data_IF_263097678593
#
_entry.id   IF_263097678593
#
_cell.length_a   1.000
_cell.length_b   1.000
_cell.length_c   1.000
_cell.angle_alpha   90.00
_cell.angle_beta   90.00
_cell.angle_gamma   90.00
#
_symmetry.space_group_name_H-M   'P 1'
#
loop_
_entity.id
_entity.type
_entity.pdbx_description
1 polymer ?
#
# COMPACT_ATOMS: atom_id res chain seq x y z
N UNK A 1 -10.25 -51.28 -77.72
CA UNK A 1 -9.99 -51.13 -75.73
C UNK A 1 -9.47 -50.21 -75.70
N UNK A 2 -10.24 -49.24 -74.42
CA UNK A 2 -9.48 -48.38 -73.81
C UNK A 2 -9.01 -47.95 -73.44
N UNK A 3 -7.94 -46.52 -73.17
CA UNK A 3 -6.99 -46.50 -72.23
C UNK A 3 -7.34 -46.66 -70.46
N UNK A 4 -7.00 -47.15 -69.21
CA UNK A 4 -7.28 -46.69 -67.87
C UNK A 4 -6.22 -45.68 -67.64
N UNK A 5 -7.40 -44.32 -67.13
CA UNK A 5 -6.77 -43.46 -66.70
C UNK A 5 -6.55 -43.14 -65.05
N UNK A 6 -5.48 -42.90 -64.66
CA UNK A 6 -5.56 -43.15 -63.18
C UNK A 6 -6.11 -41.87 -62.94
N UNK A 7 -6.86 -42.03 -61.55
CA UNK A 7 -7.25 -40.96 -60.67
C UNK A 7 -6.32 -40.44 -59.67
N UNK A 8 -6.06 -39.27 -59.58
CA UNK A 8 -5.13 -38.83 -57.95
C UNK A 8 -6.24 -38.09 -57.28
N UNK A 9 -6.72 -38.92 -56.14
CA UNK A 9 -7.20 -38.28 -55.80
C UNK A 9 -6.04 -37.53 -54.16
N UNK A 10 -6.19 -36.37 -54.48
CA UNK A 10 -5.92 -34.78 -53.73
C UNK A 10 -6.62 -35.00 -52.59
N UNK A 11 -6.78 -35.73 -50.66
CA UNK A 11 -6.97 -35.71 -49.61
C UNK A 11 -6.25 -34.07 -49.47
N UNK A 12 -7.42 -32.88 -49.59
CA UNK A 12 -7.54 -31.88 -48.14
C UNK A 12 -7.40 -32.52 -47.08
N UNK A 13 -6.42 -32.30 -46.56
CA UNK A 13 -6.25 -32.07 -44.61
C UNK A 13 -6.71 -31.23 -44.54
N UNK A 14 -7.54 -30.82 -44.17
CA UNK A 14 -8.37 -29.49 -43.20
C UNK A 14 -7.78 -29.60 -41.82
N UNK A 15 -6.56 -28.57 -41.90
CA UNK A 15 -6.21 -28.47 -40.58
C UNK A 15 -7.29 -27.94 -39.61
N UNK A 16 -7.78 -28.94 -38.83
CA UNK A 16 -8.69 -28.79 -37.43
C UNK A 16 -7.82 -26.90 -36.81
N UNK A 17 -8.25 -26.15 -36.32
CA UNK A 17 -8.27 -25.48 -35.24
C UNK A 17 -7.91 -25.65 -33.85
N UNK A 18 -6.85 -25.93 -33.79
CA UNK A 18 -6.88 -26.33 -31.82
C UNK A 18 -8.15 -25.78 -31.23
N UNK A 19 -8.44 -26.89 -31.06
CA UNK A 19 -9.65 -26.87 -29.63
C UNK A 19 -8.66 -25.78 -28.27
N UNK A 20 -9.54 -24.58 -27.96
CA UNK A 20 -8.70 -23.97 -26.95
C UNK A 20 -9.04 -25.04 -25.42
N UNK A 21 -7.43 -25.36 -25.11
CA UNK A 21 -7.10 -26.37 -23.78
C UNK A 21 -7.79 -25.36 -22.57
N UNK A 22 -8.82 -26.24 -21.87
CA UNK A 22 -9.16 -25.81 -21.16
C UNK A 22 -8.60 -26.07 -19.88
N UNK A 23 -7.59 -24.90 -19.45
CA UNK A 23 -6.58 -24.69 -18.18
C UNK A 23 -6.99 -25.21 -16.69
N UNK A 24 -8.46 -25.38 -16.36
CA UNK A 24 -8.91 -25.52 -15.42
C UNK A 24 -8.00 -26.74 -13.93
N UNK A 25 -8.07 -27.55 -14.67
CA UNK A 25 -7.34 -28.43 -13.64
C UNK A 25 -5.84 -28.06 -14.04
N UNK A 26 -5.43 -27.59 -14.41
CA UNK A 26 -3.68 -27.08 -14.49
C UNK A 26 -3.74 -25.58 -13.31
N UNK A 27 -4.57 -24.43 -13.69
CA UNK A 27 -4.84 -23.76 -13.11
C UNK A 27 -4.87 -24.01 -11.33
N UNK A 28 -6.01 -25.06 -11.33
CA UNK A 28 -6.00 -25.58 -9.83
C UNK A 28 -4.88 -26.57 -9.20
N UNK A 29 -3.94 -27.00 -10.06
CA UNK A 29 -2.89 -27.46 -9.43
C UNK A 29 -1.69 -26.56 -9.08
N UNK A 30 -1.61 -25.20 -10.12
CA UNK A 30 -1.01 -23.94 -9.42
C UNK A 30 -1.43 -22.86 -8.04
N UNK A 31 -2.68 -23.38 -7.99
CA UNK A 31 -3.16 -22.74 -6.53
C UNK A 31 -3.13 -23.76 -5.50
N UNK A 32 -2.53 -24.82 -5.55
CA UNK A 32 -2.07 -25.31 -4.49
C UNK A 32 -0.68 -25.49 -3.75
N UNK A 33 0.56 -24.41 -4.58
CA UNK A 33 1.37 -24.21 -4.32
C UNK A 33 1.52 -23.36 -2.71
N UNK A 34 2.40 -23.86 -2.15
CA UNK A 34 2.48 -23.20 -0.70
C UNK A 34 3.95 -23.02 -0.43
N UNK A 35 4.03 -22.28 0.80
CA UNK A 35 5.60 -22.74 1.48
C UNK A 35 5.98 -23.98 1.20
N UNK A 36 7.38 -23.66 1.78
CA UNK A 36 8.33 -25.14 1.75
C UNK A 36 8.28 -26.21 0.83
N UNK A 37 8.42 -25.64 -0.74
CA UNK A 37 7.93 -26.15 -1.72
C UNK A 37 6.26 -27.22 -1.85
N UNK A 38 5.70 -26.86 -0.86
CA UNK A 38 4.25 -27.68 -0.92
C UNK A 38 3.94 -27.19 -2.60
N UNK A 39 3.33 -28.54 -3.26
CA UNK A 39 3.04 -28.86 -4.77
C UNK A 39 3.52 -28.22 -6.03
N UNK A 40 4.55 -27.79 -5.55
CA UNK A 40 5.85 -27.71 -6.78
C UNK A 40 5.85 -28.46 -7.42
N UNK A 41 6.13 -29.62 -7.97
CA UNK A 41 5.84 -30.59 -8.51
C UNK A 41 5.11 -30.63 -9.63
N UNK A 42 3.70 -30.74 -8.93
CA UNK A 42 2.29 -30.62 -10.09
C UNK A 42 2.70 -29.46 -10.68
N UNK A 43 2.64 -28.17 -9.84
CA UNK A 43 2.50 -26.30 -10.41
C UNK A 43 3.68 -26.51 -11.65
N UNK A 44 4.76 -27.09 -11.43
CA UNK A 44 5.97 -27.09 -12.69
C UNK A 44 5.16 -28.02 -14.02
N UNK A 45 4.46 -29.21 -13.97
CA UNK A 45 3.59 -29.95 -14.65
C UNK A 45 2.71 -28.96 -15.74
N UNK A 46 2.35 -28.18 -14.59
CA UNK A 46 0.60 -26.96 -14.89
C UNK A 46 1.15 -26.63 -15.77
N UNK A 47 2.27 -25.91 -15.10
CA UNK A 47 3.04 -24.71 -15.79
C UNK A 47 3.60 -24.91 -17.41
N UNK A 48 4.32 -26.41 -17.50
CA UNK A 48 4.55 -26.62 -18.58
C UNK A 48 3.52 -26.75 -19.99
N UNK A 49 1.90 -27.30 -19.42
CA UNK A 49 0.99 -27.25 -20.29
C UNK A 49 0.14 -26.01 -19.91
N UNK A 50 0.35 -24.88 -19.69
CA UNK A 50 0.10 -23.56 -19.57
C UNK A 50 0.30 -22.49 -20.78
N UNK A 51 1.79 -23.14 -19.96
CA UNK A 51 2.95 -22.18 -21.23
C UNK A 51 2.51 -22.28 -22.49
N UNK A 52 2.17 -23.67 -23.51
CA UNK A 52 1.62 -24.08 -24.53
C UNK A 52 0.42 -23.31 -24.70
N UNK A 53 -0.28 -22.71 -24.29
CA UNK A 53 -1.41 -21.89 -24.77
C UNK A 53 -1.30 -20.77 -25.73
N UNK A 54 -1.87 -20.61 -26.26
CA UNK A 54 -2.28 -19.61 -27.25
C UNK A 54 -2.32 -17.93 -26.52
N UNK A 55 -2.63 -16.89 -27.75
CA UNK A 55 -2.66 -15.50 -27.20
C UNK A 55 -4.09 -15.09 -26.35
N UNK A 56 -5.04 -16.21 -26.91
CA UNK A 56 -6.55 -15.63 -26.29
C UNK A 56 -6.51 -16.75 -24.82
N UNK A 57 -5.58 -17.52 -24.09
CA UNK A 57 -5.54 -18.42 -23.25
C UNK A 57 -4.92 -17.02 -22.21
N UNK A 58 -4.08 -15.94 -22.33
CA UNK A 58 -3.99 -14.65 -21.81
C UNK A 58 -4.80 -14.00 -20.63
N UNK A 59 -5.77 -13.73 -21.33
CA UNK A 59 -6.87 -12.93 -20.23
C UNK A 59 -7.36 -13.70 -19.05
N UNK A 60 -7.35 -15.53 -19.53
CA UNK A 60 -8.01 -16.45 -18.50
C UNK A 60 -6.49 -16.58 -17.28
N UNK A 61 -5.50 -16.60 -17.82
CA UNK A 61 -4.77 -16.58 -17.13
C UNK A 61 -4.46 -15.19 -15.93
N UNK A 62 -4.54 -15.01 -16.67
CA UNK A 62 -4.49 -13.17 -15.52
C UNK A 62 -6.01 -13.26 -14.62
N UNK A 63 -6.62 -13.47 -15.11
CA UNK A 63 -7.82 -14.03 -14.14
C UNK A 63 -7.79 -15.11 -13.09
N UNK A 64 -7.24 -16.13 -13.84
CA UNK A 64 -7.00 -16.89 -12.79
C UNK A 64 -5.86 -16.34 -11.35
N UNK A 65 -5.56 -15.39 -11.27
CA UNK A 65 -4.65 -14.22 -10.30
C UNK A 65 -5.24 -13.91 -9.16
N UNK A 66 -6.56 -13.80 -9.77
CA UNK A 66 -7.59 -13.02 -8.72
C UNK A 66 -7.78 -14.07 -7.32
N UNK A 67 -7.46 -15.50 -7.07
CA UNK A 67 -7.78 -16.53 -6.32
C UNK A 67 -6.37 -16.75 -5.96
N UNK A 68 -5.54 -16.25 -6.37
CA UNK A 68 -3.91 -17.09 -6.36
C UNK A 68 -3.24 -16.31 -5.36
N UNK A 69 -2.54 -17.49 -4.27
CA UNK A 69 -1.22 -16.38 -3.57
C UNK A 69 -0.17 -15.95 -4.44
N UNK A 70 0.97 -15.62 -3.64
CA UNK A 70 2.13 -14.88 -4.27
C UNK A 70 2.97 -15.71 -4.84
N UNK A 71 2.93 -17.02 -4.14
CA UNK A 71 3.84 -18.10 -5.33
C UNK A 71 2.96 -18.54 -6.60
N UNK A 72 2.02 -18.88 -6.43
CA UNK A 72 0.37 -19.38 -7.39
C UNK A 72 0.93 -18.38 -8.17
N UNK A 73 0.86 -16.74 -8.08
CA UNK A 73 0.42 -15.86 -8.78
C UNK A 73 1.87 -15.56 -10.10
N UNK A 74 3.49 -16.05 -9.04
CA UNK A 74 4.35 -15.89 -10.08
C UNK A 74 4.50 -17.00 -11.58
N UNK A 75 3.72 -18.40 -11.07
CA UNK A 75 3.76 -19.28 -12.24
C UNK A 75 2.89 -18.74 -13.10
N UNK A 76 1.73 -18.17 -12.84
CA UNK A 76 0.83 -17.91 -13.70
C UNK A 76 1.87 -16.56 -14.49
N UNK A 77 2.04 -15.85 -13.69
CA UNK A 77 2.72 -14.71 -14.21
C UNK A 77 4.03 -15.42 -15.75
N UNK A 78 4.63 -16.21 -15.07
CA UNK A 78 5.51 -16.71 -15.85
C UNK A 78 5.04 -17.91 -16.78
N UNK A 79 3.77 -18.16 -17.18
CA UNK A 79 3.23 -19.05 -18.18
C UNK A 79 2.83 -17.81 -18.76
N UNK A 80 2.23 -17.04 -18.85
CA UNK A 80 1.79 -15.52 -19.59
C UNK A 80 2.82 -15.11 -20.46
N UNK A 81 4.40 -14.39 -19.67
CA UNK A 81 5.44 -14.15 -20.81
C UNK A 81 5.70 -15.35 -21.18
N UNK A 82 5.63 -16.15 -21.07
CA UNK A 82 6.21 -17.57 -21.87
C UNK A 82 5.33 -17.50 -23.28
N UNK A 83 3.84 -17.54 -23.00
CA UNK A 83 3.18 -17.52 -24.16
C UNK A 83 3.35 -16.05 -25.22
N UNK A 84 3.62 -14.95 -24.50
CA UNK A 84 3.60 -13.72 -24.79
C UNK A 84 4.89 -13.53 -25.80
N UNK A 85 5.71 -14.06 -25.15
CA UNK A 85 7.21 -14.07 -25.86
C UNK A 85 7.18 -14.90 -27.12
N UNK A 86 6.51 -15.63 -26.81
CA UNK A 86 6.52 -16.84 -28.37
C UNK A 86 5.68 -16.09 -29.41
N UNK A 87 4.34 -15.75 -28.93
CA UNK A 87 3.79 -15.00 -29.73
C UNK A 87 4.14 -13.96 -30.87
N UNK A 88 5.13 -13.00 -30.02
CA UNK A 88 5.58 -11.91 -30.19
C UNK A 88 6.76 -12.42 -31.68
N UNK A 89 7.69 -13.54 -30.79
CA UNK A 89 8.64 -14.15 -31.39
C UNK A 89 8.07 -14.56 -32.81
N UNK A 90 6.80 -15.25 -33.05
CA UNK A 90 6.38 -15.38 -34.30
C UNK A 90 5.65 -14.15 -34.67
N UNK A 91 5.82 -13.33 -34.56
CA UNK A 91 5.38 -12.30 -35.01
C UNK A 91 3.57 -11.97 -35.27
N UNK A 92 2.97 -13.13 -34.39
CA UNK A 92 1.61 -12.96 -33.76
C UNK A 92 1.30 -11.61 -32.78
N UNK A 93 0.15 -11.41 -32.93
CA UNK A 93 -0.61 -10.11 -31.91
C UNK A 93 -1.47 -10.65 -30.59
N UNK A 94 -1.59 -9.58 -29.73
CA UNK A 94 -1.95 -10.15 -28.67
C UNK A 94 -3.48 -9.76 -28.17
N UNK A 95 -4.37 -9.98 -27.73
CA UNK A 95 -5.49 -9.99 -27.67
C UNK A 95 -5.82 -8.67 -27.39
N UNK A 96 -5.79 -7.50 -27.87
CA UNK A 96 -5.27 -5.95 -26.99
C UNK A 96 -6.92 -5.70 -26.78
N UNK A 97 -8.33 -6.20 -27.74
CA UNK A 97 -9.42 -5.88 -26.64
C UNK A 97 -10.06 -6.75 -25.84
N UNK A 98 -8.85 -7.53 -25.37
CA UNK A 98 -9.74 -8.39 -24.53
C UNK A 98 -8.98 -7.66 -22.80
N UNK A 99 -7.56 -7.57 -23.30
CA UNK A 99 -6.44 -6.94 -22.48
C UNK A 99 -7.04 -5.66 -22.08
N UNK A 100 -7.63 -4.74 -22.67
CA UNK A 100 -8.14 -3.32 -22.61
C UNK A 100 -9.56 -3.43 -21.51
N UNK A 101 -10.42 -4.76 -22.14
CA UNK A 101 -11.88 -5.08 -21.26
C UNK A 101 -11.50 -5.77 -19.79
N UNK A 102 -9.97 -6.19 -19.55
CA UNK A 102 -9.50 -6.81 -18.39
C UNK A 102 -9.64 -6.04 -17.49
N UNK A 103 -8.19 -4.85 -18.04
CA UNK A 103 -8.07 -3.89 -17.48
C UNK A 103 -9.08 -2.83 -16.71
N UNK A 104 -10.07 -2.59 -17.90
CA UNK A 104 -11.40 -2.11 -17.25
C UNK A 104 -11.93 -2.71 -16.07
N UNK A 105 -11.94 -3.57 -16.01
CA UNK A 105 -12.48 -4.35 -14.41
C UNK A 105 -11.75 -3.69 -13.56
N UNK A 106 -12.23 -3.32 -12.57
CA UNK A 106 -10.99 -2.93 -10.77
C UNK A 106 -11.45 -3.98 -10.08
N UNK A 107 -12.13 -5.24 -10.31
CA UNK A 107 -12.31 -6.04 -9.08
C UNK A 107 -11.17 -7.28 -9.58
N UNK A 108 -10.73 -7.45 -10.17
CA UNK A 108 -9.31 -8.39 -10.89
C UNK A 108 -8.36 -7.79 -10.15
N UNK A 109 -7.23 -8.84 -9.74
CA UNK A 109 -6.00 -8.93 -9.18
C UNK A 109 -5.22 -7.21 -9.16
N UNK A 110 -5.09 -6.62 -8.73
CA UNK A 110 -4.12 -5.11 -8.92
C UNK A 110 -2.62 -5.84 -9.39
N UNK A 111 -1.96 -6.49 -9.50
CA UNK A 111 -0.93 -7.20 -10.51
C UNK A 111 -1.10 -7.54 -12.05
N UNK A 112 -2.44 -8.83 -11.84
CA UNK A 112 -3.11 -9.28 -12.94
C UNK A 112 -3.02 -8.24 -14.00
N UNK A 113 -3.72 -6.88 -13.57
CA UNK A 113 -4.47 -5.69 -14.48
C UNK A 113 -2.75 -4.92 -14.40
N UNK A 114 -1.93 -4.90 -13.73
CA UNK A 114 -0.75 -4.13 -13.86
C UNK A 114 0.19 -4.80 -15.22
N UNK A 115 0.16 -6.49 -15.09
CA UNK A 115 0.87 -6.77 -16.30
C UNK A 115 0.38 -7.00 -17.44
N UNK A 116 -1.45 -7.16 -17.53
CA UNK A 116 -1.93 -6.85 -18.57
C UNK A 116 -1.76 -5.39 -19.29
N UNK A 117 -1.55 -3.94 -18.40
CA UNK A 117 -1.22 -3.23 -18.72
C UNK A 117 0.27 -3.02 -19.50
N UNK A 118 1.37 -3.60 -18.46
CA UNK A 118 2.42 -4.03 -19.63
C UNK A 118 2.41 -4.65 -20.35
N UNK A 119 1.89 -5.47 -20.61
CA UNK A 119 1.58 -6.30 -22.42
C UNK A 119 1.17 -5.11 -23.08
N UNK A 120 0.18 -4.25 -22.84
CA UNK A 120 -0.59 -3.57 -24.39
C UNK A 120 0.59 -2.68 -24.36
N UNK A 121 0.86 -1.82 -23.18
CA UNK A 121 2.17 -0.93 -23.41
C UNK A 121 3.60 -1.23 -24.15
N UNK A 122 3.63 -2.67 -24.29
CA UNK A 122 4.91 -3.67 -24.83
C UNK A 122 4.58 -3.38 -26.17
N UNK A 123 3.27 -3.69 -26.80
CA UNK A 123 3.03 -4.06 -28.03
C UNK A 123 2.26 -2.68 -28.77
N UNK A 124 1.57 -1.56 -27.94
CA UNK A 124 1.28 -0.34 -28.47
C UNK A 124 1.45 0.08 -27.67
N UNK A 125 2.61 1.63 -27.86
CA UNK A 125 2.91 2.24 -26.66
C UNK A 125 2.13 3.51 -26.40
N UNK A 126 1.63 3.70 -27.75
CA UNK A 126 0.29 5.41 -27.47
C UNK A 126 -0.80 4.56 -27.13
N UNK A 127 -1.37 3.22 -27.37
CA UNK A 127 -2.35 2.76 -26.61
C UNK A 127 -2.15 3.11 -24.79
N UNK A 128 -0.99 2.68 -24.38
CA UNK A 128 -0.77 2.38 -22.93
C UNK A 128 -0.92 3.85 -22.49
N UNK A 129 -0.24 4.78 -23.45
CA UNK A 129 0.00 6.33 -22.99
C UNK A 129 -1.60 6.91 -23.03
N UNK A 130 -2.25 6.63 -23.46
CA UNK A 130 -4.21 7.20 -23.59
C UNK A 130 -4.68 6.12 -22.33
N UNK A 131 -4.21 5.32 -21.92
CA UNK A 131 -4.91 4.55 -21.23
C UNK A 131 -4.71 4.97 -19.80
N UNK A 132 -3.54 5.92 -19.24
CA UNK A 132 -2.66 6.24 -17.98
C UNK A 132 -3.99 7.06 -17.73
N UNK A 133 -4.39 7.82 -17.98
CA UNK A 133 -5.27 8.92 -17.72
C UNK A 133 -6.72 8.30 -17.02
N UNK A 134 -6.97 7.13 -17.47
CA UNK A 134 -8.01 6.90 -16.51
C UNK A 134 -7.49 5.99 -15.14
N UNK A 135 -6.51 5.65 -15.02
CA UNK A 135 -5.63 5.24 -13.85
C UNK A 135 -5.70 5.85 -12.81
N UNK A 136 -5.85 7.49 -12.82
CA UNK A 136 -5.78 8.23 -11.86
C UNK A 136 -6.54 8.08 -10.21
N UNK A 137 -7.50 7.55 -10.05
CA UNK A 137 -8.27 7.28 -9.33
C UNK A 137 -8.22 5.33 -9.19
N UNK A 138 -7.23 4.49 -9.79
CA UNK A 138 -7.34 3.22 -9.87
C UNK A 138 -7.25 2.53 -8.12
N UNK A 139 -7.92 1.39 -8.27
CA UNK A 139 -7.45 0.66 -6.68
C UNK A 139 -5.99 0.20 -6.69
N UNK A 140 -5.81 0.21 -7.92
CA UNK A 140 -4.33 -0.97 -8.36
C UNK A 140 -3.15 0.57 -7.98
N UNK A 141 -2.59 0.83 -6.75
CA UNK A 141 -1.68 1.80 -6.63
C UNK A 141 -0.79 1.88 -7.64
N UNK A 142 0.31 0.64 -8.40
CA UNK A 142 1.03 0.59 -9.49
C UNK A 142 0.36 1.46 -10.87
N UNK A 143 -0.91 0.98 -10.69
CA UNK A 143 -1.17 1.68 -12.18
C UNK A 143 -1.57 3.12 -11.85
N UNK A 144 -2.10 3.57 -10.62
CA UNK A 144 -2.35 5.09 -10.74
C UNK A 144 -0.87 5.76 -9.92
N UNK A 145 0.46 5.15 -9.98
CA UNK A 145 1.57 5.78 -9.63
C UNK A 145 2.13 6.61 -11.10
N UNK A 146 1.91 5.48 -12.08
CA UNK A 146 2.56 6.17 -13.06
C UNK A 146 1.26 6.63 -14.50
N UNK A 147 0.00 6.99 -13.72
CA UNK A 147 -1.26 7.91 -14.53
C UNK A 147 -0.76 9.37 -13.59
N UNK A 148 -0.19 8.92 -12.29
CA UNK A 148 0.15 10.50 -11.76
C UNK A 148 1.39 10.83 -12.18
N UNK A 149 2.31 9.75 -12.58
CA UNK A 149 3.81 10.23 -13.01
C UNK A 149 3.24 11.26 -14.12
N UNK A 150 2.48 11.08 -15.01
CA UNK A 150 2.04 11.70 -16.29
C UNK A 150 1.71 12.76 -15.85
N UNK A 151 0.86 13.61 -14.51
CA UNK A 151 0.96 14.66 -14.54
C UNK A 151 1.94 15.55 -13.35
N UNK A 152 3.14 14.49 -13.06
CA UNK A 152 4.29 15.19 -12.81
C UNK A 152 5.01 15.59 -13.73
N UNK A 153 5.22 15.05 -14.71
CA UNK A 153 6.26 14.93 -15.88
C UNK A 153 5.76 16.26 -16.60
N UNK A 154 4.36 16.39 -16.97
CA UNK A 154 3.69 17.89 -17.37
C UNK A 154 3.49 18.80 -16.83
N UNK A 155 3.81 18.68 -14.70
CA UNK A 155 3.91 19.92 -14.56
C UNK A 155 5.39 20.07 -14.42
N UNK A 156 6.41 19.02 -14.63
CA UNK A 156 7.87 19.74 -14.72
C UNK A 156 8.14 20.36 -15.59
N UNK A 157 7.58 19.94 -17.09
CA UNK A 157 7.31 20.77 -18.80
C UNK A 157 6.90 21.85 -18.65
N UNK A 158 6.01 22.19 -17.60
CA UNK A 158 5.07 23.61 -17.32
C UNK A 158 6.27 24.52 -16.81
N UNK A 159 6.92 23.97 -15.54
CA UNK A 159 8.31 24.72 -14.77
C UNK A 159 9.08 25.03 -15.85
N UNK A 160 9.96 24.45 -16.45
CA UNK A 160 10.83 24.33 -17.26
C UNK A 160 10.59 25.46 -18.90
N UNK A 161 8.89 25.43 -19.04
CA UNK A 161 8.34 26.96 -19.76
C UNK A 161 8.32 27.99 -18.95
N UNK A 162 8.58 28.13 -18.02
CA UNK A 162 8.09 29.13 -16.85
C UNK A 162 6.53 29.28 -16.39
N UNK A 163 5.97 28.81 -16.90
CA UNK A 163 4.20 28.45 -16.73
C UNK A 163 4.23 27.92 -15.58
N UNK A 164 4.41 28.66 -14.26
CA UNK A 164 4.00 28.52 -12.43
C UNK A 164 2.81 27.94 -12.85
N UNK A 165 1.87 28.67 -13.43
CA UNK A 165 0.43 28.79 -13.59
C UNK A 165 0.19 27.04 -13.65
N UNK A 166 -0.01 26.53 -15.10
CA UNK A 166 -0.18 25.13 -15.75
C UNK A 166 0.79 24.46 -14.38
N UNK A 167 2.19 24.39 -14.15
CA UNK A 167 2.79 23.87 -13.19
C UNK A 167 1.80 23.48 -12.19
N UNK A 168 1.62 24.55 -11.38
CA UNK A 168 0.95 24.75 -9.92
C UNK A 168 -0.80 23.95 -10.03
N UNK A 169 -1.12 23.89 -10.57
CA UNK A 169 -2.36 23.05 -11.58
C UNK A 169 -1.65 21.53 -11.79
N UNK A 170 -1.05 20.79 -11.89
CA UNK A 170 -0.72 20.10 -12.44
C UNK A 170 -0.18 19.41 -11.52
N UNK A 171 0.98 19.49 -10.64
CA UNK A 171 0.99 19.61 -9.32
C UNK A 171 0.10 19.11 -8.66
N UNK A 172 -0.90 20.39 -8.52
CA UNK A 172 -2.11 20.04 -7.66
C UNK A 172 -2.98 18.71 -7.96
N UNK A 173 -2.81 18.61 -9.11
CA UNK A 173 -3.65 17.30 -9.61
C UNK A 173 -2.95 16.29 -9.17
N UNK A 174 -1.43 16.11 -9.48
CA UNK A 174 -0.91 14.65 -8.88
C UNK A 174 -0.50 14.46 -7.29
N UNK A 175 -0.75 16.21 -6.75
CA UNK A 175 -1.07 15.29 -4.99
C UNK A 175 -2.36 15.16 -4.78
N UNK A 176 -3.77 15.05 -5.56
CA UNK A 176 -4.83 14.62 -4.95
C UNK A 176 -4.90 13.18 -5.03
N UNK A 177 -4.08 13.08 -6.71
CA UNK A 177 -4.49 11.71 -6.83
C UNK A 177 -3.11 10.36 -6.47
N UNK A 178 -2.14 11.02 -6.03
CA UNK A 178 -1.22 10.35 -5.50
C UNK A 178 -1.84 9.91 -4.11
N UNK A 179 -0.45 8.28 -4.09
CA UNK A 179 -0.36 7.55 -3.25
C UNK A 179 0.88 7.26 -2.70
N UNK A 180 1.58 7.07 -3.64
CA UNK A 180 2.93 6.90 -3.93
C UNK A 180 4.03 8.08 -2.43
N UNK A 181 4.43 7.35 -1.63
CA UNK A 181 5.37 8.51 -0.43
C UNK A 181 6.10 9.19 -1.50
N UNK A 182 7.04 8.84 -2.39
CA UNK A 182 7.95 9.60 -3.16
C UNK A 182 7.74 10.48 -3.84
N UNK A 183 6.38 10.44 -4.89
CA UNK A 183 5.55 11.14 -5.61
C UNK A 183 5.20 12.59 -4.79
N UNK A 184 4.61 11.82 -3.36
CA UNK A 184 3.69 12.61 -2.72
C UNK A 184 4.80 13.88 -2.15
N UNK A 185 5.82 13.74 -1.67
CA UNK A 185 7.05 14.14 -0.92
C UNK A 185 7.72 15.09 -2.26
N UNK A 186 8.16 14.48 -3.33
CA UNK A 186 7.96 15.69 -4.60
C UNK A 186 7.18 16.59 -4.75
N UNK A 187 6.16 16.49 -5.26
CA UNK A 187 5.17 16.83 -5.54
C UNK A 187 4.81 18.08 -4.35
N UNK A 188 4.49 17.92 -2.83
CA UNK A 188 4.55 18.35 -1.85
C UNK A 188 5.75 19.37 -2.04
N UNK A 189 6.56 19.62 -1.80
CA UNK A 189 7.79 19.66 -2.01
C UNK A 189 7.92 20.99 -3.18
N UNK A 190 7.33 20.51 -4.48
CA UNK A 190 7.70 21.35 -5.49
C UNK A 190 6.01 22.63 -5.25
N UNK A 191 5.00 22.09 -5.22
CA UNK A 191 3.83 23.15 -4.48
C UNK A 191 4.56 23.97 -3.76
N UNK A 192 5.20 23.66 -2.44
CA UNK A 192 5.83 24.68 -1.40
C UNK A 192 6.52 25.54 -1.78
N UNK A 193 7.47 24.97 -3.34
CA UNK A 193 8.04 26.58 -4.12
C UNK A 193 7.73 27.76 -4.60
N UNK A 194 6.40 26.81 -5.25
CA UNK A 194 5.27 27.24 -5.86
C UNK A 194 4.49 28.22 -4.55
N UNK A 195 4.83 28.58 -3.19
CA UNK A 195 4.07 29.53 -2.23
C UNK A 195 2.80 28.43 -2.01
N UNK A 196 2.50 27.22 -2.38
CA UNK A 196 1.14 26.77 -2.19
C UNK A 196 0.92 26.04 -1.16
N UNK A 197 0.44 26.20 -0.08
CA UNK A 197 0.22 25.26 0.92
C UNK A 197 -0.07 23.93 0.91
N UNK A 198 0.29 22.73 1.85
CA UNK A 198 0.30 21.84 1.33
C UNK A 198 0.56 21.19 2.87
N UNK A 199 -1.03 20.63 3.40
CA UNK A 199 -1.12 19.88 4.52
C UNK A 199 -1.19 18.45 4.22
N UNK A 200 0.06 17.95 4.17
CA UNK A 200 0.62 16.53 4.40
C UNK A 200 0.17 15.46 5.11
N UNK A 201 -0.28 15.79 6.59
CA UNK A 201 -0.67 15.01 7.68
C UNK A 201 -2.76 14.76 7.32
N UNK A 202 -2.75 15.97 6.95
CA UNK A 202 -4.14 15.25 5.67
C UNK A 202 -4.37 14.76 4.84
N UNK A 203 -3.67 15.05 4.24
CA UNK A 203 -3.51 14.37 2.62
C UNK A 203 -3.42 12.27 2.58
N UNK A 204 -2.41 12.57 3.97
CA UNK A 204 -2.23 10.98 4.19
C UNK A 204 -3.19 10.37 5.22
N UNK A 205 -4.24 11.48 5.96
CA UNK A 205 -5.02 11.03 6.88
C UNK A 205 -4.02 10.67 8.28
N UNK A 206 -2.90 11.15 8.97
CA UNK A 206 -2.47 10.93 9.69
C UNK A 206 -3.28 11.73 10.98
N UNK A 207 -3.67 10.74 12.40
CA UNK A 207 -4.29 11.46 13.42
C UNK A 207 -2.89 12.48 13.99
N UNK A 208 -3.36 13.41 14.37
CA UNK A 208 -2.39 14.80 14.87
C UNK A 208 -2.83 14.85 16.30
N UNK A 209 -3.55 14.38 17.05
CA UNK A 209 -4.00 15.26 18.36
C UNK A 209 -4.41 14.02 19.15
N UNK A 210 -3.90 14.08 20.26
CA UNK A 210 -3.70 12.66 20.90
C UNK A 210 -3.93 13.03 22.89
N UNK A 211 -4.27 11.98 23.50
CA UNK A 211 -4.14 12.03 24.78
C UNK A 211 -3.29 11.40 25.43
N UNK A 212 -1.72 11.36 25.75
CA UNK A 212 -0.60 10.78 26.08
C UNK A 212 -1.16 10.36 27.62
N UNK A 213 -0.39 9.32 28.18
CA UNK A 213 -0.29 9.23 29.46
C UNK A 213 1.10 8.06 29.81
N UNK A 214 1.40 8.58 30.51
CA UNK A 214 3.08 7.68 31.16
C UNK A 214 3.50 8.28 31.93
N UNK A 215 4.82 8.42 32.51
CA UNK A 215 5.67 6.94 32.22
C UNK A 215 5.31 5.81 32.87
N UNK A 216 4.99 4.97 32.58
CA UNK A 216 5.15 3.01 33.12
C UNK A 216 6.15 2.98 33.30
N UNK A 217 6.97 1.30 33.94
CA UNK A 217 7.55 0.81 33.82
C UNK A 217 7.80 -0.05 32.73
N UNK A 218 9.01 -0.44 32.42
CA UNK A 218 9.71 -1.44 30.82
C UNK A 218 10.79 -1.36 30.89
N UNK A 219 11.23 -1.56 32.31
CA UNK A 219 12.70 -2.27 32.75
C UNK A 219 12.87 -3.72 32.22
N UNK A 220 13.76 -4.37 31.43
CA UNK A 220 14.36 -5.51 31.51
C UNK A 220 13.05 -5.89 30.20
N UNK A 221 12.52 -5.22 29.67
CA UNK A 221 11.20 -5.05 28.60
C UNK A 221 9.99 -5.72 29.69
N UNK A 222 9.73 -5.93 30.12
CA UNK A 222 8.43 -6.19 31.05
C UNK A 222 6.95 -5.69 30.66
N UNK A 223 7.51 -4.14 30.32
CA UNK A 223 5.96 -3.32 30.13
C UNK A 223 5.40 -3.50 29.34
N UNK A 224 6.11 -4.40 28.31
CA UNK A 224 5.50 -4.51 26.70
C UNK A 224 3.87 -5.87 27.21
N UNK A 225 4.26 -6.93 28.04
CA UNK A 225 3.24 -7.79 28.48
C UNK A 225 2.57 -7.32 29.64
N UNK A 226 2.64 -6.37 30.30
CA UNK A 226 2.50 -6.22 32.16
C UNK A 226 1.15 -4.91 31.15
N UNK A 227 -0.06 -5.15 31.70
CA UNK A 227 -1.49 -4.94 31.41
C UNK A 227 -1.25 -3.58 32.71
N UNK A 228 -1.30 -2.20 31.94
CA UNK A 228 -1.66 -0.88 33.01
C UNK A 228 -2.74 -0.58 32.64
N UNK A 229 -3.14 0.47 33.75
CA UNK A 229 -4.92 0.91 33.95
C UNK A 229 -5.24 1.36 32.25
N UNK A 230 -4.62 1.49 31.76
CA UNK A 230 -5.12 2.41 30.53
C UNK A 230 -5.71 1.38 29.66
N UNK A 231 -5.20 -0.20 29.31
CA UNK A 231 -5.34 -1.45 28.79
C UNK A 231 -6.86 -1.84 29.14
N UNK A 232 -7.07 -1.56 30.95
CA UNK A 232 -8.09 -2.04 31.22
C UNK A 232 -9.21 -1.34 31.52
N UNK A 233 -9.16 -0.29 31.47
CA UNK A 233 -10.23 1.24 31.65
C UNK A 233 -9.65 2.47 31.02
N UNK A 234 -10.54 2.87 30.20
CA UNK A 234 -10.60 4.12 29.58
C UNK A 234 -10.53 5.19 30.75
N UNK A 235 -10.07 5.63 31.52
CA UNK A 235 -10.58 6.72 32.49
C UNK A 235 -9.59 8.03 31.98
N UNK A 236 -10.17 9.22 31.57
CA UNK A 236 -9.14 9.73 31.06
C UNK A 236 -8.85 11.68 32.60
N UNK A 237 -9.47 11.33 33.32
CA UNK A 237 -9.35 11.84 34.74
C UNK A 237 -8.78 11.00 36.12
N UNK A 238 -8.39 9.73 35.21
CA UNK A 238 -7.39 9.24 36.58
C UNK A 238 -6.06 9.38 36.62
N UNK A 239 -5.99 9.52 37.69
CA UNK A 239 -4.16 9.32 38.05
C UNK A 239 -3.68 7.52 38.45
N UNK A 240 -2.57 7.67 38.05
CA UNK A 240 -2.08 6.25 38.47
C UNK A 240 -0.43 6.34 38.95
N UNK A 241 -0.17 5.01 39.56
CA UNK A 241 1.16 5.44 39.53
C UNK A 241 2.06 5.05 38.58
N UNK A 242 3.36 6.18 38.35
CA UNK A 242 3.65 5.89 36.99
C UNK A 242 5.38 5.26 37.97
N UNK A 243 6.14 5.46 36.44
CA UNK A 243 7.35 4.41 37.14
C UNK A 243 8.53 5.81 37.94
N UNK A 244 8.43 7.11 37.75
CA UNK A 244 9.04 7.66 38.57
C UNK A 244 8.53 8.84 39.43
N UNK A 245 7.21 9.22 38.53
CA UNK A 245 6.29 10.13 38.92
C UNK A 245 4.94 9.85 38.89
N UNK A 246 3.88 10.14 39.62
CA UNK A 246 2.13 10.17 39.15
C UNK A 246 1.80 9.98 37.91
N UNK A 247 1.48 9.31 37.12
CA UNK A 247 0.32 9.01 35.52
C UNK A 247 -0.28 9.75 35.34
N UNK A 248 -0.51 10.89 34.21
CA UNK A 248 -2.00 11.91 34.07
C UNK A 248 -1.72 11.72 32.65
N UNK A 249 -3.04 11.91 32.02
CA UNK A 249 -3.29 11.95 30.68
C UNK A 249 -2.92 14.13 30.25
N UNK A 250 -2.34 14.17 28.80
CA UNK A 250 -1.95 14.96 28.56
C UNK A 250 -2.83 15.12 27.29
N UNK A 251 -2.82 16.27 27.11
CA UNK A 251 -3.06 16.58 25.37
C UNK A 251 -2.08 17.27 24.58
N UNK A 252 -1.80 16.01 23.63
CA UNK A 252 -0.25 16.46 22.67
C UNK A 252 -1.00 16.51 21.13
N UNK A 253 -0.81 17.78 20.64
CA UNK A 253 -0.65 17.51 19.30
C UNK A 253 0.84 17.48 18.19
N UNK A 254 0.56 17.15 17.34
CA UNK A 254 1.84 17.29 16.16
C UNK A 254 1.97 18.21 15.14
N UNK A 255 2.30 19.12 14.51
CA UNK A 255 2.74 19.39 13.33
C UNK A 255 3.56 18.92 12.35
N UNK A 256 4.17 17.66 12.73
CA UNK A 256 5.28 17.16 11.86
C UNK A 256 4.20 16.66 10.42
N UNK A 257 5.36 16.66 9.47
CA UNK A 257 4.13 16.45 8.18
C UNK A 257 3.92 14.72 7.91
N UNK A 258 4.46 14.31 8.82
CA UNK A 258 4.21 12.24 9.00
C UNK A 258 3.43 12.30 10.06
N UNK A 259 2.78 12.94 10.47
CA UNK A 259 2.29 13.06 11.87
C UNK A 259 3.04 11.98 13.15
N UNK A 260 4.39 12.12 13.31
CA UNK A 260 5.18 11.96 14.27
C UNK A 260 4.50 12.23 15.58
N UNK A 261 4.17 11.25 16.58
CA UNK A 261 4.03 11.56 17.81
C UNK A 261 5.44 11.60 18.89
N UNK A 262 5.60 12.24 19.93
CA UNK A 262 7.11 12.04 20.39
C UNK A 262 6.52 11.99 22.04
N UNK A 263 6.37 11.45 22.40
CA UNK A 263 6.20 11.27 23.86
C UNK A 263 7.07 11.69 24.86
N UNK A 264 8.73 11.81 24.03
CA UNK A 264 9.62 12.12 25.02
C UNK A 264 9.69 13.82 25.29
N UNK A 265 8.64 14.55 24.69
CA UNK A 265 8.08 16.05 24.71
C UNK A 265 7.37 16.08 26.05
N UNK A 266 6.46 15.30 26.71
CA UNK A 266 5.87 15.22 27.82
C UNK A 266 6.47 14.59 28.98
N UNK A 267 7.21 13.97 28.45
CA UNK A 267 7.64 12.89 29.56
C UNK A 267 9.12 13.14 29.85
N UNK A 268 10.04 13.42 28.86
CA UNK A 268 11.66 13.36 28.94
C UNK A 268 11.99 12.28 27.94
N UNK A 269 13.58 12.42 28.02
CA UNK A 269 14.00 11.13 27.51
C UNK A 269 14.39 9.93 27.91
N UNK A 270 13.08 9.48 28.94
CA UNK A 270 13.03 8.69 30.03
C UNK A 270 13.43 7.32 28.89
N UNK A 271 14.26 6.05 29.96
CA UNK A 271 14.12 4.70 29.24
C UNK A 271 13.64 3.41 30.06
N UNK A 272 13.58 2.16 29.35
CA UNK A 272 13.00 1.26 30.04
C UNK A 272 11.89 2.05 30.26
N UNK A 273 10.74 2.43 30.15
CA UNK A 273 9.95 2.90 30.20
C UNK A 273 8.07 2.70 28.79
N UNK A 274 7.05 2.73 29.47
CA UNK A 274 5.40 2.45 28.46
C UNK A 274 5.29 3.70 28.96
N UNK A 275 4.25 3.83 27.49
CA UNK A 275 2.94 4.72 27.59
C UNK A 275 2.07 4.59 26.52
N UNK A 276 1.03 5.32 26.55
CA UNK A 276 -0.45 5.15 25.94
C UNK A 276 -0.73 6.72 25.17
N UNK A 277 -1.08 6.50 23.74
CA UNK A 277 -1.40 7.34 23.17
C UNK A 277 -3.21 6.67 23.25
N UNK A 278 -4.46 7.84 23.43
CA UNK A 278 -5.31 7.63 22.79
C UNK A 278 -5.93 8.88 21.89
N UNK A 279 -7.15 8.54 21.30
CA UNK A 279 -7.77 9.25 19.89
C UNK A 279 -9.06 9.04 19.90
N UNK A 280 -9.98 9.60 19.80
CA UNK A 280 -11.01 9.43 19.09
C UNK A 280 -11.32 9.40 17.40
N UNK A 281 -11.65 8.63 16.51
CA UNK A 281 -11.74 8.72 15.18
C UNK A 281 -13.54 8.96 14.98
N UNK A 282 -14.14 9.61 14.81
CA UNK A 282 -15.43 9.73 14.44
C UNK A 282 -15.80 9.55 12.75
N UNK A 283 -16.05 8.90 12.68
CA UNK A 283 -16.32 7.72 10.85
C UNK A 283 -17.85 8.70 10.55
N UNK A 284 -17.55 8.74 8.75
CA UNK A 284 -19.26 9.46 8.68
C UNK A 284 -19.67 8.36 8.49
N UNK A 285 -19.70 7.26 8.40
CA UNK A 285 -19.94 5.94 7.59
C UNK A 285 -19.52 4.63 8.56
N UNK A 286 -20.01 3.89 8.50
CA UNK A 286 -19.56 2.37 8.78
C UNK A 286 -18.77 1.83 7.44
N UNK A 287 -17.50 1.62 7.26
CA UNK A 287 -16.85 1.04 6.34
C UNK A 287 -15.49 0.32 6.68
N UNK A 288 -14.90 -0.81 5.72
CA UNK A 288 -13.74 -1.38 6.25
C UNK A 288 -12.78 -0.08 6.10
N UNK A 289 -11.95 0.07 7.07
CA UNK A 289 -10.25 0.94 6.56
C UNK A 289 -9.15 -0.07 7.03
N UNK A 290 -8.06 0.85 7.37
CA UNK A 290 -6.68 0.06 7.79
C UNK A 290 -6.18 1.37 8.82
N UNK A 291 -5.73 0.86 10.08
CA UNK A 291 -5.09 1.53 10.72
C UNK A 291 -3.28 1.47 10.44
N UNK A 292 -2.59 2.41 10.03
CA UNK A 292 -1.27 2.39 9.52
C UNK A 292 -0.56 2.86 10.28
N UNK A 293 0.49 1.96 10.81
CA UNK A 293 1.38 2.53 12.04
C UNK A 293 3.50 2.32 11.28
N UNK A 294 4.04 3.34 11.89
CA UNK A 294 5.22 3.43 11.93
C UNK A 294 5.83 3.91 13.47
N UNK A 295 6.49 2.81 13.55
CA UNK A 295 7.02 3.11 14.90
C UNK A 295 8.35 1.91 15.40
N UNK A 296 9.22 2.96 15.73
CA UNK A 296 10.84 2.29 16.20
C UNK A 296 10.50 1.51 17.82
N UNK A 297 9.86 0.98 18.48
CA UNK A 297 9.63 1.25 19.56
C UNK A 297 8.83 -0.33 19.94
N UNK A 298 9.04 -0.86 20.68
CA UNK A 298 7.43 -1.95 21.14
C UNK A 298 6.40 -1.49 21.03
N UNK A 299 4.98 -1.96 20.65
CA UNK A 299 4.03 -1.34 20.71
C UNK A 299 3.10 -2.39 20.55
N UNK A 300 1.47 -1.79 21.07
CA UNK A 300 0.33 -2.44 20.89
C UNK A 300 -0.70 -1.47 20.43
N UNK A 301 -1.81 -2.30 19.91
CA UNK A 301 -2.87 -0.86 19.38
C UNK A 301 -4.08 -2.25 19.19
N UNK A 302 -5.32 -1.39 20.39
CA UNK A 302 -6.55 -1.36 20.31
C UNK A 302 -7.50 -0.52 19.91
N UNK A 303 -8.75 -0.90 18.88
CA UNK A 303 -9.34 -0.39 18.58
C UNK A 303 -10.89 -0.50 18.90
N UNK A 304 -11.72 0.24 19.55
CA UNK A 304 -12.77 -0.08 20.06
C UNK A 304 -12.93 -0.89 21.29
N UNK A 305 -12.01 -0.31 22.10
CA UNK A 305 -11.24 -1.44 23.23
C UNK A 305 -11.31 -3.16 22.97
N UNK A 306 -11.12 -3.51 21.74
CA UNK A 306 -10.33 -5.01 21.41
C UNK A 306 -8.81 -4.39 21.03
N UNK A 307 -8.25 -5.65 21.44
CA UNK A 307 -7.04 -5.76 20.79
C UNK A 307 -6.53 -6.22 19.65
N UNK A 308 -6.09 -5.37 18.83
CA UNK A 308 -6.00 -5.91 17.22
C UNK A 308 -4.62 -6.73 16.96
N UNK A 309 -3.32 -6.27 17.26
CA UNK A 309 -2.12 -6.90 17.08
C UNK A 309 -0.85 -6.21 18.03
N UNK A 310 0.12 -6.56 18.26
CA UNK A 310 1.10 -5.71 18.44
C UNK A 310 2.78 -6.30 18.16
N UNK A 311 3.96 -5.67 18.30
CA UNK A 311 5.00 -6.21 18.05
C UNK A 311 6.20 -5.76 19.67
N UNK A 312 6.78 -6.66 19.87
CA UNK A 312 7.96 -6.68 20.79
C UNK A 312 9.26 -6.42 19.99
N UNK A 313 8.97 -5.17 19.15
CA UNK A 313 10.28 -5.13 18.47
C UNK A 313 10.95 -4.01 18.27
N UNK A 314 12.18 -3.63 18.51
CA UNK A 314 12.97 -2.54 18.99
C UNK A 314 14.02 -2.15 17.96
N UNK A 315 14.11 -0.80 17.36
CA UNK A 315 15.28 -0.63 16.87
C UNK A 315 15.08 -1.16 14.93
N UNK A 316 13.69 -1.34 14.39
CA UNK A 316 13.56 -1.74 13.39
C UNK A 316 13.24 -0.29 12.09
N UNK A 317 13.55 0.75 12.65
CA UNK A 317 13.22 2.34 11.98
C UNK A 317 11.56 2.06 11.97
N UNK A 318 11.26 3.07 11.26
CA UNK A 318 9.75 3.53 11.52
C UNK A 318 9.58 3.88 9.66
N UNK A 319 9.14 2.96 9.11
CA UNK A 319 8.62 3.44 7.91
C UNK A 319 7.03 3.61 7.86
N UNK A 320 6.69 4.79 6.39
CA UNK A 320 4.92 5.12 6.66
C UNK A 320 4.48 3.50 6.16
N UNK A 321 3.51 3.50 6.93
CA UNK A 321 2.70 2.17 6.88
C UNK A 321 3.31 0.68 6.96
N UNK A 322 4.56 0.56 7.80
CA UNK A 322 5.66 -0.70 8.01
C UNK A 322 4.39 -1.31 8.58
N UNK A 323 3.30 -1.34 9.82
CA UNK A 323 2.07 -2.11 10.20
C UNK A 323 0.66 -1.61 9.47
N UNK A 324 0.36 -2.97 8.72
CA UNK A 324 -1.19 -2.17 8.30
C UNK A 324 -2.05 -3.10 9.21
N UNK A 325 -3.14 -2.60 9.88
CA UNK A 325 -4.43 -3.49 10.69
C UNK A 325 -5.64 -3.39 10.27
N UNK A 326 -5.83 -4.25 9.51
CA UNK A 326 -7.72 -4.14 8.96
C UNK A 326 -8.84 -3.80 10.24
N UNK A 327 -9.87 -2.80 10.01
CA UNK A 327 -10.32 -2.60 10.72
C UNK A 327 -11.77 -1.87 10.17
N UNK A 328 -13.03 -2.33 11.17
CA UNK A 328 -14.11 -1.80 10.75
C UNK A 328 -14.90 -0.89 11.43
N UNK A 329 -14.51 0.22 10.28
CA UNK A 329 -15.53 1.39 11.38
C UNK A 329 -16.54 1.23 11.64
N UNK A 330 -17.06 2.09 12.86
CA UNK A 330 -18.67 2.04 12.55
C UNK A 330 -18.96 3.79 12.72
N UNK A 331 -20.39 3.90 12.00
CA UNK A 331 -20.75 5.33 12.32
C UNK A 331 -20.60 6.21 13.01
N UNK A 332 -20.09 7.26 13.60
CA UNK A 332 -19.49 7.75 14.92
C UNK A 332 -18.41 7.71 15.14
N UNK A 333 -18.41 6.90 16.74
CA UNK A 333 -17.38 7.11 17.36
C UNK A 333 -16.40 5.63 17.19
N UNK A 334 -15.54 6.09 17.00
CA UNK A 334 -14.31 5.21 17.24
C UNK A 334 -13.47 5.24 18.28
N UNK A 335 -12.93 4.62 18.99
CA UNK A 335 -11.73 4.92 19.86
C UNK A 335 -10.59 3.99 19.49
N UNK A 336 -9.37 4.78 19.89
CA UNK A 336 -7.72 3.98 19.13
C UNK A 336 -7.06 3.78 20.92
N UNK A 337 -6.32 3.19 21.30
CA UNK A 337 -5.73 2.99 21.78
C UNK A 337 -4.08 2.52 21.25
N UNK A 338 -3.13 3.26 21.49
CA UNK A 338 -1.30 3.01 21.14
C UNK A 338 -0.46 2.56 22.30
N UNK A 339 0.22 1.67 22.85
CA UNK A 339 0.79 1.44 23.61
C UNK A 339 2.52 1.24 22.97
N UNK A 340 3.08 2.26 23.72
CA UNK A 340 4.47 2.59 23.08
C UNK A 340 5.29 2.26 24.03
N UNK A 341 6.43 1.21 23.89
CA UNK A 341 7.54 1.06 24.68
C UNK A 341 9.00 1.26 24.53
N UNK A 342 9.59 2.13 25.37
CA UNK A 342 11.12 2.41 24.90
C UNK A 342 11.55 1.59 26.19
N UNK A 343 12.64 0.84 25.54
CA UNK A 343 13.58 0.46 26.29
C UNK A 343 15.01 0.69 26.77
N UNK A 344 15.91 0.28 27.47
CA UNK A 344 17.22 0.64 28.10
C UNK A 344 18.10 0.84 27.48
N UNK A 345 18.13 1.06 26.19
CA UNK A 345 19.60 0.86 25.59
C UNK A 345 19.98 2.33 25.61
N UNK A 346 21.03 2.92 25.15
CA UNK A 346 21.47 4.06 25.89
C UNK A 346 22.37 4.76 24.34
N UNK A 347 22.73 3.97 23.88
CA UNK A 347 23.56 4.72 22.19
C UNK A 347 22.44 5.96 21.66
N UNK A 348 22.81 7.09 21.07
CA UNK A 348 22.60 8.07 21.03
C UNK A 348 21.07 8.50 19.92
N UNK A 349 21.15 6.95 19.41
CA UNK A 349 19.99 6.60 18.16
C UNK A 349 18.83 6.42 18.62
N UNK A 350 18.85 5.31 20.08
CA UNK A 350 17.81 4.81 20.55
C UNK A 350 17.03 5.47 21.26
N UNK A 351 17.33 6.69 21.43
CA UNK A 351 16.54 7.81 21.82
C UNK A 351 15.41 8.12 21.77
N UNK A 352 14.71 8.06 20.40
CA UNK A 352 13.30 7.93 19.59
C UNK A 352 12.66 7.22 20.37
N UNK A 353 11.06 7.70 21.47
CA UNK A 353 10.02 7.19 21.71
C UNK A 353 9.01 7.90 21.13
N UNK A 354 8.36 7.50 20.14
CA UNK A 354 7.34 7.80 19.19
C UNK A 354 7.15 6.60 18.25
N UNK A 355 5.72 7.49 17.55
CA UNK A 355 4.87 6.82 16.60
C UNK A 355 4.35 7.66 15.94
N UNK A 356 3.51 6.92 14.41
CA UNK A 356 2.53 7.76 13.60
C UNK A 356 1.56 6.28 13.25
N UNK A 357 0.69 6.97 13.34
CA UNK A 357 -0.77 6.72 13.19
C UNK A 357 -1.89 6.95 12.02
N UNK A 358 -1.98 6.77 10.94
CA UNK A 358 -3.08 6.94 9.80
C UNK A 358 -4.38 6.16 9.69
N UNK A 359 -5.45 6.97 9.48
CA UNK A 359 -6.40 6.04 9.16
C UNK A 359 -6.71 5.91 7.59
N UNK A 360 -6.81 4.97 6.75
CA UNK A 360 -6.89 5.03 5.14
C UNK A 360 -7.59 3.85 4.74
N UNK A 361 -8.32 3.93 3.30
CA UNK A 361 -8.66 2.66 3.11
C UNK A 361 -7.11 1.81 2.03
N UNK A 362 -7.86 0.38 1.86
CA UNK A 362 -6.76 -0.72 1.00
C UNK A 362 -5.82 0.02 0.08
N UNK A 363 -6.28 1.23 -0.46
CA UNK A 363 -5.37 2.02 -1.70
C UNK A 363 -4.45 3.18 -1.00
N UNK A 364 -4.61 2.99 0.40
CA UNK A 364 -3.94 4.28 1.26
C UNK A 364 -4.77 5.89 1.01
N UNK A 365 -5.82 5.58 0.77
CA UNK A 365 -6.32 7.17 0.38
C UNK A 365 -6.85 7.39 1.91
N UNK A 366 -7.11 8.75 2.33
CA UNK A 366 -6.80 9.09 3.78
C UNK A 366 -8.84 8.83 3.70
N UNK A 367 -8.97 8.16 5.10
CA UNK A 367 -10.20 8.22 5.61
C UNK A 367 -10.51 9.58 6.73
N UNK A 368 -11.00 10.56 6.78
CA UNK A 368 -10.77 11.90 7.32
C UNK A 368 -12.45 11.68 8.28
N UNK A 369 -12.02 12.03 9.66
CA UNK A 369 -12.57 12.40 10.72
C UNK A 369 -13.61 13.22 10.57
N UNK A 370 -15.01 13.05 10.37
CA UNK A 370 -16.55 13.91 10.75
C UNK A 370 -15.78 15.47 11.33
N UNK A 371 -15.14 15.18 12.20
CA UNK A 371 -14.54 16.69 13.40
C UNK A 371 -13.28 16.78 13.42
N UNK A 372 -12.74 15.82 12.34
CA UNK A 372 -11.23 16.33 12.42
C UNK A 372 -10.80 17.88 12.60
N UNK A 373 -9.75 18.38 13.51
CA UNK A 373 -9.12 18.91 14.21
C UNK A 373 -8.30 19.43 12.96
N UNK A 374 -8.26 21.10 13.10
CA UNK A 374 -6.96 21.72 12.26
C UNK A 374 -5.50 20.69 12.81
N UNK A 375 -5.22 20.45 11.30
CA UNK A 375 -3.64 20.43 11.55
C UNK A 375 -3.09 21.23 12.24
N UNK A 376 -1.94 20.96 13.50
CA UNK A 376 -1.29 22.07 13.95
C UNK A 376 -0.58 22.78 13.56
N UNK A 377 -0.20 24.31 13.13
CA UNK A 377 1.03 24.68 12.66
C UNK A 377 2.06 24.26 13.49
N UNK A 378 3.38 23.85 12.82
CA UNK A 378 3.90 23.83 13.38
C UNK A 378 5.00 25.15 12.72
N UNK A 379 6.60 25.65 14.19
CA UNK A 379 7.01 26.56 13.44
C UNK A 379 7.36 26.44 12.08
N UNK A 380 7.41 27.73 10.93
CA UNK A 380 7.30 27.53 9.93
C UNK A 380 9.34 27.37 9.90
N UNK A 381 9.49 26.27 9.47
CA UNK A 381 11.20 25.88 9.04
C UNK A 381 11.37 24.30 9.40
N UNK A 382 10.43 23.48 9.95
CA UNK A 382 10.77 22.34 10.55
C UNK A 382 10.81 21.02 9.33
N UNK A 383 10.63 22.15 8.24
CA UNK A 383 10.36 20.94 6.67
C UNK A 383 12.03 20.52 6.50
N UNK A 384 13.43 21.25 6.99
CA UNK A 384 14.69 21.38 6.78
C UNK A 384 15.47 19.63 7.44
N UNK A 385 14.56 19.29 8.79
CA UNK A 385 15.91 18.51 9.72
C UNK A 385 15.54 17.23 8.95
N UNK A 386 14.82 16.56 8.31
CA UNK A 386 14.11 14.96 7.89
C UNK A 386 14.89 14.66 6.58
N UNK A 387 15.27 15.91 5.84
CA UNK A 387 15.90 15.23 4.91
C UNK A 387 17.23 14.42 4.65
N UNK A 388 18.06 14.99 5.85
CA UNK A 388 19.14 14.70 5.73
C UNK A 388 19.58 13.16 7.04
N UNK A 389 17.96 12.61 7.37
CA UNK A 389 18.38 11.77 8.07
C UNK A 389 18.04 9.96 6.81
N UNK A 390 17.60 10.31 5.73
CA UNK A 390 17.28 9.71 5.25
C UNK A 390 18.10 9.08 3.76
N UNK A 391 19.55 9.73 3.97
CA UNK A 391 20.35 9.04 3.04
C UNK A 391 21.51 8.56 4.06
N UNK A 392 21.62 7.02 4.32
CA UNK A 392 22.71 6.48 4.43
C UNK A 392 22.27 4.41 4.36
#
# INVERSE_FOLDING_TARGET
MKPLSLILLAAAAAAALPAHADFKADIAAIRQVGGEGKGNPQAGTAWHSLAKGDAKSITSLLAAMDDANDLAANYLRSAVDAIVDRELAAKRTLPQLDLEKFISDTKHNPRARRLAYELIARVSPATGEKLLPTFLNDPSVELRRDAVQQLIDAADKALAAQDKAAATKEFSNALTYARDEAQIKKVAGELRKLEQPVDLPKHFGFLTHWKLIGSFDNAKLVGFDTAYPPEKELNLAAIYDGKLEKARWVDVATANDYGMVDFNKPFGDLKGVTGYAFTEFNAAAARPAELRLGCKNGWKVWFNGKLLFGRDEYHRGARIDQYRLPVELKAGRNTILVKVCQNEDVKDWTKEWEFQLRVCDASGTAILAKDRPATPKGPAGAAKAEAKKGTK
#
